data_IF_992878709493
#
_entry.id   IF_992878709493
#
_cell.length_a   1.000
_cell.length_b   1.000
_cell.length_c   1.000
_cell.angle_alpha   90.00
_cell.angle_beta   90.00
_cell.angle_gamma   90.00
#
_symmetry.space_group_name_H-M   'P 1'
#
loop_
_entity.id
_entity.type
_entity.pdbx_description
1 polymer ?
#
# COMPACT_ATOMS: atom_id res chain seq x y z
N UNK A 1 40.89 33.83 8.82
CA UNK A 1 39.47 34.44 8.96
C UNK A 1 38.40 33.86 7.71
N UNK A 2 39.37 34.50 6.02
CA UNK A 2 38.16 34.14 4.92
C UNK A 2 37.80 32.84 4.63
N UNK A 3 39.15 31.88 4.48
CA UNK A 3 38.98 30.80 4.56
C UNK A 3 38.63 29.53 5.15
N UNK A 4 38.49 29.67 6.51
CA UNK A 4 37.20 29.20 7.79
C UNK A 4 36.18 29.84 7.59
N UNK A 5 35.48 30.82 7.80
CA UNK A 5 34.20 31.38 6.96
C UNK A 5 33.47 30.36 5.80
N UNK A 6 34.35 30.53 4.91
CA UNK A 6 33.67 29.65 3.72
C UNK A 6 33.49 28.13 3.75
N UNK A 7 34.31 27.29 4.52
CA UNK A 7 34.63 26.14 5.17
C UNK A 7 33.31 25.98 5.62
N UNK A 8 32.87 26.32 6.49
CA UNK A 8 31.53 27.40 7.91
C UNK A 8 30.43 27.01 7.36
N UNK A 9 30.57 27.81 5.76
CA UNK A 9 29.36 28.65 5.09
C UNK A 9 28.91 27.22 4.09
N UNK A 10 29.86 26.48 3.58
CA UNK A 10 30.18 25.04 2.90
C UNK A 10 29.19 23.89 3.52
N UNK A 11 29.68 23.77 5.00
CA UNK A 11 28.95 22.72 5.84
C UNK A 11 27.61 23.25 6.14
N UNK A 12 27.31 24.39 6.45
CA UNK A 12 25.61 25.02 6.41
C UNK A 12 24.76 24.66 5.45
N UNK A 13 25.47 24.86 3.98
CA UNK A 13 24.74 24.54 2.89
C UNK A 13 24.38 22.98 2.72
N UNK A 14 25.32 21.79 3.06
CA UNK A 14 25.79 20.21 2.72
C UNK A 14 24.50 20.31 3.75
N UNK A 15 23.85 20.83 4.92
CA UNK A 15 22.59 20.45 6.01
C UNK A 15 21.76 21.19 5.49
N UNK A 16 21.60 22.14 4.46
CA UNK A 16 20.57 22.50 4.02
C UNK A 16 19.42 21.63 3.36
N UNK A 17 20.39 20.93 2.38
CA UNK A 17 19.95 19.41 1.19
C UNK A 17 19.26 18.60 1.60
N UNK A 18 18.69 18.64 3.63
CA UNK A 18 17.68 17.44 3.96
C UNK A 18 16.58 17.52 3.37
N UNK A 19 15.83 17.28 2.06
CA UNK A 19 14.85 17.09 1.45
C UNK A 19 14.57 15.69 1.78
N UNK A 20 13.26 16.25 3.67
CA UNK A 20 12.84 14.81 3.77
C UNK A 20 12.09 14.05 2.57
N UNK A 21 12.85 13.53 2.39
CA UNK A 21 12.12 12.22 1.09
C UNK A 21 10.59 11.21 2.05
N UNK A 22 9.42 11.93 1.44
CA UNK A 22 8.41 11.71 2.36
C UNK A 22 8.38 10.19 1.70
N UNK A 23 8.55 9.08 2.11
CA UNK A 23 7.84 7.69 2.03
C UNK A 23 6.86 7.50 2.82
N UNK A 24 6.02 6.95 2.37
CA UNK A 24 5.00 6.44 3.03
C UNK A 24 4.85 6.33 4.11
N UNK A 25 3.87 7.47 4.85
CA UNK A 25 4.22 7.61 6.48
C UNK A 25 2.87 6.71 7.20
N UNK A 26 3.48 5.95 7.91
CA UNK A 26 2.71 5.27 9.17
C UNK A 26 2.03 5.74 9.76
N UNK A 27 0.89 6.68 10.49
CA UNK A 27 0.84 7.42 11.57
C UNK A 27 0.64 6.22 12.91
N UNK A 28 0.67 5.08 12.35
CA UNK A 28 1.03 4.70 13.88
C UNK A 28 -0.54 3.91 14.28
N UNK A 29 -0.73 3.42 15.75
CA UNK A 29 -1.91 2.68 16.20
C UNK A 29 -1.97 1.53 15.33
N UNK A 30 -3.53 0.85 16.26
CA UNK A 30 -3.75 -0.67 15.89
C UNK A 30 -4.91 -0.42 14.71
N UNK A 31 -5.14 -1.57 14.42
CA UNK A 31 -6.58 -2.20 13.78
C UNK A 31 -7.45 -2.27 14.97
N UNK A 32 -8.32 -1.34 15.78
CA UNK A 32 -9.06 -2.13 16.38
C UNK A 32 -9.95 -2.80 16.61
N UNK A 33 -10.36 -3.77 15.06
CA UNK A 33 -11.30 -4.47 14.94
C UNK A 33 -10.90 -5.36 14.00
N UNK A 34 -9.92 -6.17 13.98
CA UNK A 34 -9.24 -6.99 13.40
C UNK A 34 -10.03 -8.25 13.38
N UNK A 35 -11.04 -8.92 12.47
CA UNK A 35 -11.57 -9.91 12.65
C UNK A 35 -11.13 -11.14 11.47
N UNK A 36 -11.45 -12.73 12.27
CA UNK A 36 -10.85 -13.89 11.81
C UNK A 36 -11.23 -13.99 9.89
N UNK A 37 -10.79 -14.87 9.71
CA UNK A 37 -10.74 -15.12 7.77
C UNK A 37 -12.52 -15.30 7.74
N UNK A 38 -12.85 -16.31 8.36
CA UNK A 38 -14.06 -16.89 7.97
C UNK A 38 -15.18 -15.25 8.15
N UNK A 39 -15.18 -14.70 8.97
CA UNK A 39 -15.93 -13.50 8.92
C UNK A 39 -16.26 -12.63 7.46
N UNK A 40 -14.83 -12.72 6.70
CA UNK A 40 -14.74 -11.99 5.52
C UNK A 40 -15.02 -13.21 4.32
N UNK A 41 -15.66 -14.06 4.73
CA UNK A 41 -15.80 -15.10 3.67
C UNK A 41 -17.08 -14.58 2.55
N UNK A 42 -18.04 -14.08 2.90
CA UNK A 42 -19.34 -12.59 2.49
C UNK A 42 -18.63 -11.96 1.32
N UNK A 43 -17.62 -11.37 1.64
CA UNK A 43 -17.02 -10.12 1.01
C UNK A 43 -15.87 -10.37 0.24
N UNK A 44 -15.82 -11.49 -0.10
CA UNK A 44 -13.99 -11.97 -0.56
C UNK A 44 -14.40 -11.48 -2.34
N UNK A 45 -13.24 -10.59 -2.61
CA UNK A 45 -13.21 -10.09 -4.19
C UNK A 45 -11.76 -11.55 -4.18
N UNK A 46 -12.21 -12.21 -5.19
CA UNK A 46 -11.22 -13.39 -5.79
C UNK A 46 -10.05 -12.69 -6.98
N UNK A 47 -9.50 -12.80 -7.00
CA UNK A 47 -8.39 -12.11 -8.02
C UNK A 47 -8.20 -13.79 -8.70
N UNK A 48 -7.94 -13.12 -10.39
CA UNK A 48 -7.72 -14.14 -10.99
C UNK A 48 -6.49 -15.21 -10.84
N UNK A 49 -6.78 -16.88 -11.21
CA UNK A 49 -5.48 -17.21 -10.86
C UNK A 49 -4.36 -16.72 -11.79
N UNK A 50 -3.44 -17.00 -11.80
CA UNK A 50 -1.98 -16.68 -12.25
C UNK A 50 -1.40 -17.86 -12.93
N UNK A 51 -1.08 -17.91 -14.38
CA UNK A 51 -0.44 -19.03 -14.94
C UNK A 51 1.25 -19.00 -14.73
N UNK A 52 1.80 -19.65 -13.58
CA UNK A 52 2.96 -19.10 -13.22
C UNK A 52 3.82 -19.93 -14.35
N UNK A 53 3.72 -20.63 -15.03
CA UNK A 53 4.35 -21.15 -16.27
C UNK A 53 3.97 -20.48 -17.44
N UNK A 54 3.57 -20.02 -18.10
CA UNK A 54 3.18 -19.30 -19.41
C UNK A 54 4.16 -17.80 -18.69
N UNK A 55 4.25 -17.77 -16.88
CA UNK A 55 4.96 -16.30 -16.31
C UNK A 55 6.51 -16.83 -16.72
N UNK A 56 6.65 -17.64 -16.01
CA UNK A 56 8.16 -18.04 -16.17
C UNK A 56 8.66 -18.45 -17.38
N UNK A 57 7.90 -18.76 -18.44
CA UNK A 57 8.14 -18.62 -20.13
C UNK A 57 8.56 -17.53 -20.61
N UNK A 58 7.75 -16.43 -20.22
CA UNK A 58 8.07 -14.82 -20.77
C UNK A 58 9.25 -14.49 -19.96
N UNK A 59 9.51 -14.53 -18.89
CA UNK A 59 10.63 -14.15 -18.11
C UNK A 59 11.70 -14.28 -18.79
N UNK A 60 12.04 -16.18 -18.42
CA UNK A 60 13.00 -16.81 -19.33
C UNK A 60 13.74 -16.01 -20.94
N UNK A 61 12.32 -14.92 -21.36
CA UNK A 61 13.07 -14.36 -22.55
C UNK A 61 13.31 -12.82 -22.33
N UNK A 62 12.71 -12.20 -21.22
CA UNK A 62 12.45 -10.72 -20.58
C UNK A 62 13.95 -10.68 -20.27
N UNK A 63 14.38 -11.54 -19.32
CA UNK A 63 15.13 -11.43 -18.35
C UNK A 63 16.76 -11.63 -18.70
N UNK A 64 16.61 -11.74 -19.94
CA UNK A 64 17.73 -11.83 -21.14
C UNK A 64 17.87 -10.06 -21.84
N UNK A 65 16.92 -9.02 -21.87
CA UNK A 65 16.76 -7.81 -22.62
C UNK A 65 17.39 -7.08 -21.44
N UNK A 66 18.62 -6.23 -21.23
CA UNK A 66 19.21 -5.31 -21.31
C UNK A 66 18.43 -4.22 -21.56
N UNK A 67 18.37 -3.81 -19.91
CA UNK A 67 17.39 -2.48 -19.63
C UNK A 67 15.68 -2.61 -19.39
N UNK A 68 15.40 -3.80 -19.43
CA UNK A 68 14.08 -4.18 -19.38
C UNK A 68 13.83 -4.60 -17.96
N UNK A 69 13.17 -4.00 -16.79
CA UNK A 69 13.21 -4.50 -15.20
C UNK A 69 12.79 -5.88 -15.38
N UNK A 70 13.21 -6.58 -14.38
CA UNK A 70 12.52 -7.29 -14.05
C UNK A 70 11.10 -7.93 -12.94
N UNK A 71 9.85 -8.78 -13.80
CA UNK A 71 8.70 -9.13 -12.91
C UNK A 71 9.07 -9.34 -11.68
N UNK A 72 8.21 -8.51 -10.66
CA UNK A 72 8.25 -8.80 -9.28
C UNK A 72 6.80 -8.89 -8.62
N UNK A 73 5.67 -8.98 -9.82
CA UNK A 73 4.48 -9.13 -9.47
C UNK A 73 3.60 -8.91 -10.81
N UNK A 74 2.39 -9.50 -10.80
CA UNK A 74 1.27 -9.32 -11.60
C UNK A 74 0.58 -8.18 -11.16
N UNK A 75 -0.02 -7.41 -12.12
CA UNK A 75 -1.02 -5.82 -11.61
C UNK A 75 -2.32 -6.90 -11.90
N UNK A 76 -2.86 -6.82 -10.94
CA UNK A 76 -4.84 -6.75 -11.39
C UNK A 76 -5.88 -5.88 -11.09
N UNK A 77 -5.93 -5.19 -12.25
CA UNK A 77 -7.17 -4.13 -12.27
C UNK A 77 -8.62 -5.11 -11.93
N UNK A 78 -8.86 -3.66 -10.52
CA UNK A 78 -10.02 -4.24 -9.40
C UNK A 78 -11.02 -3.18 -9.72
N UNK A 79 -12.01 -2.80 -9.66
CA UNK A 79 -13.09 -2.23 -9.26
C UNK A 79 -13.68 -2.23 -7.73
N UNK A 80 -12.96 -1.85 -6.65
CA UNK A 80 -13.60 -2.13 -5.39
C UNK A 80 -14.29 -0.90 -4.85
N UNK A 81 -15.24 -0.67 -4.57
CA UNK A 81 -15.98 0.67 -3.68
C UNK A 81 -16.91 0.37 -2.69
N UNK A 82 -16.62 0.97 -1.21
CA UNK A 82 -17.18 0.96 -0.28
C UNK A 82 -18.94 0.84 -0.69
N UNK A 83 -19.08 1.29 -1.31
CA UNK A 83 -20.96 1.34 -2.21
C UNK A 83 -21.26 -0.09 -2.60
N UNK A 84 -20.37 -0.67 -2.99
CA UNK A 84 -20.70 -2.10 -3.82
C UNK A 84 -19.96 -3.60 -3.40
N UNK A 85 -19.04 -2.87 -2.81
CA UNK A 85 -17.92 -4.38 -2.31
C UNK A 85 -17.48 -4.02 -0.99
N UNK A 86 -17.41 -5.32 -0.08
CA UNK A 86 -17.68 -5.50 1.15
C UNK A 86 -18.84 -5.24 2.42
N UNK A 87 -18.64 -4.49 3.37
CA UNK A 87 -20.11 -4.25 4.35
C UNK A 87 -19.05 -3.54 5.52
N UNK A 88 -20.15 -2.52 5.99
CA UNK A 88 -20.00 -2.04 6.92
C UNK A 88 -20.69 -2.85 8.42
N UNK A 89 -20.05 -2.19 9.19
CA UNK A 89 -20.25 -2.23 10.97
C UNK A 89 -20.37 -1.22 11.54
N UNK A 90 -20.78 -1.01 12.66
CA UNK A 90 -21.24 -0.01 13.59
C UNK A 90 -20.10 -0.80 14.63
N UNK A 91 -19.09 -0.14 15.16
CA UNK A 91 -18.46 -1.18 16.50
C UNK A 91 -18.12 0.32 17.49
N UNK A 92 -18.47 0.40 18.23
CA UNK A 92 -18.10 1.30 19.40
C UNK A 92 -18.77 2.91 18.86
N UNK A 93 -18.37 3.49 18.29
CA UNK A 93 -18.53 5.21 17.80
C UNK A 93 -17.99 5.32 16.53
N UNK A 94 -17.62 3.62 15.97
CA UNK A 94 -16.71 3.93 14.46
C UNK A 94 -17.72 3.22 13.70
N UNK A 95 -18.02 3.96 12.60
CA UNK A 95 -18.43 2.96 11.08
C UNK A 95 -17.04 2.38 10.46
N UNK A 96 -17.01 1.01 10.28
CA UNK A 96 -15.94 0.27 9.57
C UNK A 96 -16.20 -0.82 8.44
N UNK A 97 -15.96 -0.21 7.62
CA UNK A 97 -16.14 -1.08 6.24
C UNK A 97 -14.70 -2.33 6.01
N UNK A 98 -15.07 -3.27 5.08
CA UNK A 98 -14.46 -4.10 5.35
C UNK A 98 -14.59 -5.19 4.10
N UNK A 99 -13.63 -5.20 3.68
CA UNK A 99 -13.31 -6.07 1.83
C UNK A 99 -11.91 -6.84 2.13
N UNK A 100 -13.05 -8.25 1.76
CA UNK A 100 -11.27 -9.35 1.66
C UNK A 100 -10.96 -9.28 0.25
N UNK A 101 -9.64 -9.44 0.25
CA UNK A 101 -8.82 -9.12 -1.44
C UNK A 101 -8.38 -10.68 -1.15
N UNK A 102 -8.60 -11.80 -2.20
CA UNK A 102 -7.45 -12.81 -2.14
C UNK A 102 -6.92 -13.22 -3.60
N UNK A 103 -5.81 -13.86 -3.58
CA UNK A 103 -5.04 -14.23 -4.88
C UNK A 103 -5.13 -15.50 -4.59
N UNK A 104 -5.23 -16.89 -5.35
CA UNK A 104 -5.06 -18.13 -5.27
C UNK A 104 -3.31 -17.94 -5.86
N UNK A 105 -2.87 -19.18 -4.76
CA UNK A 105 -1.35 -19.47 -4.48
C UNK A 105 -0.27 -17.84 -4.47
N UNK A 106 -0.88 -16.39 -4.37
CA UNK A 106 -0.05 -15.61 -3.90
C UNK A 106 0.71 -15.72 -2.60
N UNK A 107 1.95 -15.44 -3.19
CA UNK A 107 3.37 -15.23 -1.98
C UNK A 107 3.20 -13.81 -0.97
N UNK A 108 2.73 -13.20 -1.39
CA UNK A 108 2.37 -11.68 -1.14
C UNK A 108 1.79 -11.20 -1.96
N UNK A 109 0.99 -10.08 -1.13
CA UNK A 109 -0.18 -8.59 -2.27
C UNK A 109 0.46 -7.33 -1.84
N UNK A 110 0.33 -5.91 -2.67
CA UNK A 110 0.21 -4.95 -2.18
C UNK A 110 -1.47 -4.37 -2.84
N UNK A 111 -1.41 -3.52 -2.34
CA UNK A 111 -2.88 -2.62 -3.09
C UNK A 111 -2.01 -1.28 -3.38
N UNK A 112 -2.72 -0.91 -4.55
CA UNK A 112 -2.68 0.19 -5.05
C UNK A 112 -4.04 0.89 -5.31
N UNK A 113 -4.78 1.68 -4.97
CA UNK A 113 -5.25 2.85 -4.69
C UNK A 113 -5.30 3.99 -5.90
N UNK A 114 -6.39 3.97 -6.69
CA UNK A 114 -6.15 4.69 -8.06
C UNK A 114 -6.51 6.01 -7.56
N UNK A 115 -7.84 6.16 -6.75
CA UNK A 115 -8.05 6.80 -5.77
C UNK A 115 -7.98 7.08 -4.50
N UNK A 116 -7.68 7.44 -3.77
CA UNK A 116 -7.58 8.02 -1.96
C UNK A 116 -7.62 9.07 -1.42
N UNK A 117 -8.91 9.43 -1.28
CA UNK A 117 -9.69 10.51 -0.41
C UNK A 117 -10.36 9.78 1.00
N UNK A 118 -10.11 10.85 1.88
CA UNK A 118 -9.66 10.06 2.97
C UNK A 118 -10.39 11.44 3.88
N UNK A 119 -11.46 11.26 4.76
CA UNK A 119 -12.34 12.99 5.21
C UNK A 119 -11.16 12.45 6.96
N UNK A 120 -10.99 13.67 7.22
CA UNK A 120 -10.51 14.16 8.59
C UNK A 120 -11.29 13.38 9.93
N UNK A 121 -10.31 12.10 10.38
CA UNK A 121 -11.03 11.34 11.38
C UNK A 121 -10.90 9.95 10.90
N UNK A 122 -10.98 9.78 9.39
CA UNK A 122 -11.35 8.25 8.44
C UNK A 122 -9.88 8.07 8.43
N UNK A 123 -9.46 6.66 8.77
CA UNK A 123 -8.37 5.74 8.74
C UNK A 123 -8.35 4.90 8.11
N UNK A 124 -7.44 3.70 7.25
CA UNK A 124 -7.48 2.97 6.78
C UNK A 124 -5.91 1.97 7.01
N UNK A 125 -6.42 0.83 7.26
CA UNK A 125 -5.28 -0.36 7.67
C UNK A 125 -5.36 -1.44 6.41
N UNK A 126 -4.37 -2.00 6.16
CA UNK A 126 -4.52 -3.18 5.29
C UNK A 126 -4.13 -4.15 6.05
N UNK A 127 -4.50 -5.73 5.85
CA UNK A 127 -3.92 -6.71 7.04
C UNK A 127 -4.33 -7.36 6.87
N UNK A 128 -3.81 -8.88 6.83
CA UNK A 128 -3.85 -10.40 6.66
C UNK A 128 -3.67 -10.77 7.82
N UNK A 129 -5.22 -12.14 7.55
CA UNK A 129 -5.97 -12.42 8.91
C UNK A 129 -5.04 -13.46 9.27
N UNK A 130 -4.11 -14.44 7.79
CA UNK A 130 -3.79 -15.56 8.04
C UNK A 130 -2.29 -15.05 9.23
N UNK A 131 -1.70 -14.48 8.87
CA UNK A 131 -0.07 -13.52 9.97
C UNK A 131 -0.53 -13.13 10.67
N UNK A 132 -1.77 -12.34 10.58
CA UNK A 132 -1.78 -10.97 11.84
C UNK A 132 -1.01 -9.55 11.84
N UNK A 133 -0.91 -9.56 10.52
CA UNK A 133 0.18 -8.55 10.41
C UNK A 133 -0.54 -7.47 9.67
N UNK A 134 -0.21 -6.31 10.19
CA UNK A 134 -1.09 -4.71 8.80
C UNK A 134 0.62 -3.70 8.98
N UNK A 135 -0.66 -3.31 8.05
CA UNK A 135 -0.15 -1.99 7.74
C UNK A 135 -0.80 -0.60 7.54
N UNK A 136 -0.60 0.23 7.44
CA UNK A 136 -1.03 1.50 8.48
C UNK A 136 -0.96 2.49 9.51
N UNK A 137 -1.27 2.94 9.94
CA UNK A 137 -2.70 3.81 9.52
C UNK A 137 -2.48 4.79 8.48
N UNK A 138 -2.93 4.57 7.59
CA UNK A 138 -3.41 5.50 6.10
C UNK A 138 -4.54 6.54 6.37
N UNK A 139 -4.04 7.64 6.65
CA UNK A 139 -5.13 8.90 6.60
C UNK A 139 -5.14 9.82 5.48
N UNK A 140 -5.70 10.93 5.66
CA UNK A 140 -5.96 12.44 4.69
C UNK A 140 -4.57 12.85 4.62
N UNK A 141 -3.62 12.61 4.98
CA UNK A 141 -2.35 13.04 4.98
C UNK A 141 -1.28 12.01 4.49
N UNK A 142 -2.02 11.24 4.01
CA UNK A 142 -1.15 10.41 2.71
C UNK A 142 -1.97 10.36 1.38
N UNK A 143 -2.25 11.63 1.53
CA UNK A 143 -3.12 11.57 -0.54
C UNK A 143 -1.89 12.56 -0.82
N UNK A 144 -1.28 11.47 -2.09
CA UNK A 144 -0.19 12.30 -2.93
C UNK A 144 -0.92 13.09 -4.04
N UNK A 145 -0.46 14.04 -4.70
CA UNK A 145 -0.46 14.80 -5.75
C UNK A 145 -1.30 14.31 -6.62
N UNK A 146 -0.75 12.76 -7.30
CA UNK A 146 -1.36 12.09 -7.87
C UNK A 146 -2.77 11.22 -7.45
N UNK A 147 -3.01 11.59 -6.11
CA UNK A 147 -4.53 11.31 -5.97
C UNK A 147 -4.41 9.70 -5.51
N UNK A 148 -3.79 9.02 -5.74
CA UNK A 148 -3.88 7.70 -4.67
C UNK A 148 -2.52 7.49 -4.22
N UNK A 149 -2.68 5.84 -3.79
CA UNK A 149 -1.68 5.36 -2.82
C UNK A 149 -1.18 4.11 -2.80
N UNK A 150 -0.36 3.44 -2.64
CA UNK A 150 0.69 2.79 -2.79
C UNK A 150 0.90 1.71 -1.14
N UNK A 151 0.50 0.46 -1.51
CA UNK A 151 1.08 -0.43 0.08
C UNK A 151 2.14 -1.28 -0.32
#
# INVERSE_FOLDING_TARGET
>A
MKKTIAKFLALLLCFAVFTSTQAQISYGGEPSFMVNSESLNSTRVELPAIDREALAAEDAVTDKIKDMPWRFGVENAVDIRPETHGYWTVEGDENVWRVAITGEDATCMSVRFSEFALDKGAYLFVWSPLTQQFIGRFDHRNIKEWGGLAT
#
